data_IF_699832178558
#
_entry.id   IF_699832178558
#
_cell.length_a   1.000
_cell.length_b   1.000
_cell.length_c   1.000
_cell.angle_alpha   90.00
_cell.angle_beta   90.00
_cell.angle_gamma   90.00
#
_symmetry.space_group_name_H-M   'P 1'
#
loop_
_entity.id
_entity.type
_entity.pdbx_description
1 polymer ?
#
# COMPACT_ATOMS: atom_id res chain seq x y z
N UNK A 1 52.31 55.67 -19.44
CA UNK A 1 51.57 54.48 -20.06
C UNK A 1 50.44 54.62 -18.72
N UNK A 2 49.08 54.17 -20.11
CA UNK A 2 48.12 54.98 -19.49
C UNK A 2 46.88 54.44 -19.03
N UNK A 3 46.51 55.30 -17.53
CA UNK A 3 45.53 54.84 -16.72
C UNK A 3 44.41 54.31 -17.32
N UNK A 4 44.00 54.90 -18.16
CA UNK A 4 43.33 54.62 -19.43
C UNK A 4 43.18 52.78 -20.20
N UNK A 5 44.54 52.22 -20.39
CA UNK A 5 44.41 51.29 -20.83
C UNK A 5 44.24 50.14 -19.74
N UNK A 6 44.57 50.42 -18.48
CA UNK A 6 44.17 49.44 -17.42
C UNK A 6 43.21 49.15 -16.85
N UNK A 7 42.01 50.41 -16.98
CA UNK A 7 40.68 49.89 -17.16
C UNK A 7 40.25 49.23 -17.62
N UNK A 8 40.58 49.52 -19.43
CA UNK A 8 39.62 48.70 -20.30
C UNK A 8 40.15 47.18 -20.05
N UNK A 9 41.51 47.07 -19.68
CA UNK A 9 41.86 45.78 -19.32
C UNK A 9 40.60 44.87 -18.08
N UNK A 10 40.68 45.58 -17.37
CA UNK A 10 39.62 45.01 -16.41
C UNK A 10 38.45 44.66 -16.15
N UNK A 11 37.85 45.57 -17.35
CA UNK A 11 36.46 45.43 -18.18
C UNK A 11 36.30 44.54 -18.73
N UNK A 12 37.61 44.10 -19.54
CA UNK A 12 36.95 42.76 -20.47
C UNK A 12 37.60 41.69 -19.39
N UNK A 13 38.19 41.52 -18.22
CA UNK A 13 38.60 40.39 -17.63
C UNK A 13 37.32 40.04 -16.84
N UNK A 14 36.15 41.21 -16.21
CA UNK A 14 34.81 41.39 -15.50
C UNK A 14 34.02 40.62 -15.89
N UNK A 15 34.00 41.02 -17.58
CA UNK A 15 32.90 41.30 -18.52
C UNK A 15 33.09 39.69 -18.88
N UNK A 16 34.59 39.79 -19.13
CA UNK A 16 34.56 37.53 -19.67
C UNK A 16 34.30 36.79 -18.50
N UNK A 17 34.52 37.07 -17.49
CA UNK A 17 34.49 35.96 -16.05
C UNK A 17 33.03 35.83 -16.27
N UNK A 18 32.15 37.10 -16.18
CA UNK A 18 30.56 37.06 -15.64
C UNK A 18 30.02 36.27 -17.15
N UNK A 19 30.30 36.22 -18.48
CA UNK A 19 30.16 35.53 -19.13
C UNK A 19 30.11 34.13 -19.33
N UNK A 20 31.68 33.93 -18.91
CA UNK A 20 31.99 32.72 -18.97
C UNK A 20 31.09 31.48 -17.75
N UNK A 21 31.07 32.62 -16.36
CA UNK A 21 30.08 32.18 -15.40
C UNK A 21 28.68 31.97 -15.72
N UNK A 22 27.99 32.78 -16.26
CA UNK A 22 27.02 32.63 -17.25
C UNK A 22 26.74 31.79 -17.79
N UNK A 23 27.59 31.17 -18.77
CA UNK A 23 27.71 29.68 -19.58
C UNK A 23 27.79 28.79 -19.11
N UNK A 24 28.44 28.70 -17.69
CA UNK A 24 28.72 27.07 -16.84
C UNK A 24 27.03 27.24 -15.96
N UNK A 25 26.17 28.44 -15.57
CA UNK A 25 25.13 28.00 -14.91
C UNK A 25 23.74 27.76 -16.34
N UNK A 26 24.13 28.08 -17.32
CA UNK A 26 23.58 27.34 -18.61
C UNK A 26 23.42 25.84 -19.04
N UNK A 27 24.29 25.06 -18.33
CA UNK A 27 24.70 23.38 -18.32
C UNK A 27 23.86 22.38 -17.71
N UNK A 28 23.63 22.95 -16.78
CA UNK A 28 22.96 22.41 -15.67
C UNK A 28 21.39 22.35 -15.11
N UNK A 29 20.02 22.85 -15.80
CA UNK A 29 19.18 22.23 -15.89
C UNK A 29 18.74 22.85 -17.43
N UNK A 30 18.69 21.86 -18.35
CA UNK A 30 17.67 21.32 -19.39
C UNK A 30 16.20 19.96 -18.53
N UNK A 31 15.73 20.69 -17.49
CA UNK A 31 14.30 19.68 -17.10
C UNK A 31 13.72 19.41 -18.99
N UNK A 32 14.12 18.37 -19.29
CA UNK A 32 13.11 17.58 -19.97
C UNK A 32 12.53 17.19 -19.72
N UNK A 33 10.81 17.40 -19.71
CA UNK A 33 9.95 16.73 -19.22
C UNK A 33 10.22 15.37 -19.43
N UNK A 34 10.08 14.67 -17.74
CA UNK A 34 10.54 13.88 -18.03
C UNK A 34 9.44 12.76 -17.99
N UNK A 35 9.38 11.68 -19.56
CA UNK A 35 8.47 10.85 -19.66
C UNK A 35 8.45 9.38 -18.46
N UNK A 36 8.85 9.62 -17.65
CA UNK A 36 9.18 9.21 -16.47
C UNK A 36 8.26 9.50 -15.08
N UNK A 37 6.96 8.79 -14.71
CA UNK A 37 6.24 9.25 -13.67
C UNK A 37 6.58 8.64 -12.24
N UNK A 38 6.31 8.88 -11.07
CA UNK A 38 6.45 7.85 -10.23
C UNK A 38 5.02 7.85 -9.56
N UNK A 39 4.80 6.95 -9.42
CA UNK A 39 3.18 6.35 -8.84
C UNK A 39 3.48 5.84 -7.79
N UNK A 40 2.71 6.25 -6.44
CA UNK A 40 2.20 5.00 -5.09
C UNK A 40 1.31 3.92 -5.38
N UNK A 41 1.66 3.02 -4.70
CA UNK A 41 0.52 1.66 -4.80
C UNK A 41 -0.53 1.59 -5.20
N UNK A 42 -1.70 2.85 -4.96
CA UNK A 42 -2.82 2.78 -5.03
C UNK A 42 -3.20 3.07 -6.48
N UNK A 43 -2.22 4.64 -7.09
CA UNK A 43 -2.22 4.46 -8.44
C UNK A 43 -1.84 3.60 -9.21
N UNK A 44 -0.71 2.38 -8.41
CA UNK A 44 -0.51 1.33 -9.35
C UNK A 44 -1.46 0.80 -9.75
N UNK A 45 -2.33 0.36 -8.39
CA UNK A 45 -3.66 -0.51 -8.42
C UNK A 45 -4.39 -0.28 -9.84
N UNK A 46 -4.45 1.33 -10.13
CA UNK A 46 -5.62 2.12 -10.93
C UNK A 46 -5.19 1.30 -12.15
N UNK A 47 -3.66 1.84 -12.78
CA UNK A 47 -2.52 1.83 -13.77
C UNK A 47 -2.80 0.00 -14.33
N UNK A 48 -2.58 -0.49 -13.07
CA UNK A 48 -2.36 -2.45 -13.55
C UNK A 48 -3.90 -2.81 -14.04
N UNK A 49 -5.21 -2.09 -13.64
CA UNK A 49 -6.53 -2.57 -14.07
C UNK A 49 -7.17 -2.07 -15.52
N UNK A 50 -5.82 -1.19 -15.98
CA UNK A 50 -6.23 -0.96 -17.59
C UNK A 50 -5.32 -2.16 -18.11
N UNK A 51 -5.82 -2.74 -19.07
CA UNK A 51 -5.19 -3.92 -19.82
C UNK A 51 -4.65 -3.21 -21.02
N UNK A 52 -4.14 -2.32 -21.12
CA UNK A 52 -3.20 -1.69 -22.55
C UNK A 52 -2.43 -1.27 -21.58
N UNK A 53 -2.05 -1.22 -19.96
CA UNK A 53 -0.85 -0.68 -19.38
C UNK A 53 0.10 -2.16 -19.47
N UNK A 54 1.23 -1.97 -19.62
CA UNK A 54 2.48 -3.39 -19.10
C UNK A 54 2.76 -3.09 -18.56
N UNK A 55 2.95 -3.97 -17.66
CA UNK A 55 3.52 -4.54 -16.27
C UNK A 55 4.75 -5.06 -16.27
N UNK A 56 6.09 -4.59 -15.75
CA UNK A 56 7.14 -4.82 -15.90
C UNK A 56 8.47 -5.16 -14.45
N UNK A 57 8.01 -6.05 -14.68
CA UNK A 57 9.54 -6.49 -12.91
C UNK A 57 10.38 -6.66 -13.63
N UNK A 58 11.63 -5.72 -12.84
CA UNK A 58 12.84 -5.45 -13.22
C UNK A 58 13.97 -6.18 -12.38
N UNK A 59 13.69 -7.15 -10.99
CA UNK A 59 14.42 -7.01 -9.82
C UNK A 59 15.32 -8.16 -9.88
N UNK A 60 16.56 -8.45 -9.73
CA UNK A 60 17.75 -9.58 -9.78
C UNK A 60 18.07 -9.12 -8.47
N UNK A 61 18.02 -10.62 -7.48
CA UNK A 61 17.84 -11.70 -8.41
C UNK A 61 15.92 -11.72 -8.45
N UNK A 62 15.53 -12.60 -9.03
CA UNK A 62 13.95 -12.62 -9.34
C UNK A 62 13.83 -13.11 -8.22
N UNK A 63 12.24 -12.20 -8.00
CA UNK A 63 11.57 -12.09 -6.65
C UNK A 63 10.08 -13.20 -7.05
N UNK A 64 8.87 -12.87 -6.07
CA UNK A 64 7.58 -13.17 -6.39
C UNK A 64 7.14 -12.05 -6.59
N UNK A 65 6.78 -12.11 -8.07
CA UNK A 65 5.74 -10.65 -8.96
C UNK A 65 4.68 -10.27 -8.07
N UNK A 66 4.37 -9.26 -8.53
CA UNK A 66 3.09 -8.64 -8.30
C UNK A 66 2.18 -9.90 -8.94
N UNK A 67 1.09 -10.01 -8.88
CA UNK A 67 0.32 -10.56 -9.62
C UNK A 67 0.05 -9.94 -10.76
N UNK A 68 -0.94 -10.47 -11.90
CA UNK A 68 -0.46 -9.95 -13.31
C UNK A 68 0.62 -8.86 -13.89
N UNK A 69 1.42 -9.59 -13.71
CA UNK A 69 2.78 -8.86 -13.99
C UNK A 69 2.68 -9.42 -15.87
N UNK A 70 3.15 -8.92 -16.74
CA UNK A 70 3.04 -9.30 -17.69
C UNK A 70 4.28 -10.18 -18.26
N UNK A 71 5.76 -9.33 -17.52
CA UNK A 71 7.07 -9.84 -17.75
C UNK A 71 8.01 -9.64 -16.65
N UNK A 72 9.17 -10.28 -16.92
CA UNK A 72 10.20 -10.03 -15.67
C UNK A 72 11.65 -10.57 -16.71
N UNK A 73 11.98 -9.05 -16.47
CA UNK A 73 13.22 -8.43 -17.35
C UNK A 73 14.23 -8.01 -16.73
N UNK A 74 15.62 -8.74 -16.53
CA UNK A 74 16.28 -7.78 -15.15
C UNK A 74 16.49 -6.37 -15.99
N UNK A 75 16.69 -5.41 -14.90
CA UNK A 75 17.00 -4.09 -15.20
C UNK A 75 18.44 -3.81 -16.32
N UNK A 76 18.95 -4.54 -16.06
CA UNK A 76 20.47 -4.49 -16.65
C UNK A 76 20.23 -5.62 -18.39
N UNK A 77 19.19 -6.10 -18.49
CA UNK A 77 19.30 -6.77 -19.72
C UNK A 77 18.27 -6.28 -20.96
N UNK A 78 17.94 -5.27 -20.14
CA UNK A 78 16.30 -4.94 -20.41
C UNK A 78 16.59 -4.68 -22.58
N UNK A 79 17.74 -4.12 -22.79
CA UNK A 79 18.45 -4.03 -23.98
C UNK A 79 18.38 -5.15 -25.00
N UNK A 80 18.87 -6.40 -24.49
CA UNK A 80 18.82 -7.92 -24.83
C UNK A 80 17.45 -8.47 -25.12
N UNK A 81 16.92 -8.41 -24.10
CA UNK A 81 15.10 -8.35 -24.33
C UNK A 81 14.33 -7.91 -24.60
N UNK A 82 14.71 -6.36 -25.48
CA UNK A 82 13.53 -5.78 -26.08
C UNK A 82 12.48 -5.80 -26.83
N UNK A 83 12.51 -7.50 -27.41
CA UNK A 83 11.69 -8.05 -28.37
C UNK A 83 10.32 -9.02 -27.37
N UNK A 84 10.67 -9.01 -25.96
CA UNK A 84 9.98 -8.91 -25.15
C UNK A 84 8.57 -8.10 -24.60
N UNK A 85 9.35 -6.74 -24.67
CA UNK A 85 8.44 -5.32 -24.47
C UNK A 85 7.79 -4.78 -25.40
N UNK A 86 6.53 -4.07 -25.16
CA UNK A 86 5.85 -3.37 -26.30
C UNK A 86 6.08 -3.21 -27.34
N UNK A 87 5.70 -3.66 -28.37
CA UNK A 87 6.58 -3.08 -30.32
C UNK A 87 6.38 -1.24 -29.98
N UNK A 88 5.02 -1.22 -29.67
CA UNK A 88 4.55 0.55 -29.75
C UNK A 88 5.19 1.18 -28.46
N UNK A 89 5.87 1.99 -28.85
CA UNK A 89 6.27 2.96 -28.01
C UNK A 89 5.50 4.05 -27.06
N UNK A 90 4.43 4.21 -27.53
CA UNK A 90 2.81 4.57 -27.06
C UNK A 90 2.43 3.88 -25.84
N UNK A 91 2.59 2.40 -25.63
CA UNK A 91 2.20 1.35 -24.84
C UNK A 91 2.90 2.31 -23.15
N UNK A 92 1.80 2.20 -22.29
CA UNK A 92 2.22 3.05 -21.08
C UNK A 92 2.92 1.66 -20.41
N UNK A 93 4.13 1.86 -20.15
CA UNK A 93 5.14 0.89 -18.90
C UNK A 93 4.99 1.08 -17.11
N UNK A 94 4.22 0.36 -16.71
CA UNK A 94 4.42 0.67 -15.12
C UNK A 94 5.82 -0.71 -14.76
N UNK A 95 6.71 -0.08 -14.45
CA UNK A 95 7.56 -0.43 -13.87
C UNK A 95 7.80 -0.65 -12.30
N UNK A 96 8.73 -1.79 -11.85
CA UNK A 96 9.09 -2.28 -10.57
C UNK A 96 9.72 -3.49 -10.68
N UNK A 97 10.47 -3.14 -9.04
CA UNK A 97 11.41 -4.12 -8.45
C UNK A 97 11.24 -4.39 -7.24
N UNK A 98 12.09 -4.80 -6.30
CA UNK A 98 11.75 -4.86 -4.87
C UNK A 98 11.34 -3.77 -3.98
N UNK A 99 12.33 -2.46 -4.10
CA UNK A 99 12.28 -1.27 -3.86
C UNK A 99 12.54 -0.11 -4.33
N UNK A 100 12.41 -0.33 -5.37
CA UNK A 100 12.74 0.80 -6.86
C UNK A 100 13.63 1.27 -6.65
N UNK A 101 15.18 0.90 -6.84
CA UNK A 101 16.34 1.37 -6.70
C UNK A 101 16.73 0.84 -7.99
N UNK A 102 16.70 -0.38 -8.60
CA UNK A 102 16.55 -1.08 -10.08
C UNK A 102 15.52 -0.60 -11.19
N UNK A 103 14.25 -0.32 -10.95
CA UNK A 103 13.64 -0.17 -11.33
C UNK A 103 13.47 1.63 -11.89
N UNK A 104 14.17 2.99 -11.08
CA UNK A 104 14.52 3.75 -11.35
C UNK A 104 15.97 3.96 -12.94
N UNK A 105 16.69 2.90 -13.04
CA UNK A 105 17.25 2.37 -13.40
C UNK A 105 17.04 2.06 -14.46
N UNK A 106 16.13 0.91 -14.83
CA UNK A 106 14.98 0.68 -15.58
C UNK A 106 14.87 1.74 -16.32
N UNK A 107 13.56 2.28 -15.68
CA UNK A 107 12.73 3.58 -16.32
C UNK A 107 13.71 4.54 -17.18
N UNK A 108 14.90 5.02 -17.00
CA UNK A 108 15.99 5.71 -17.74
C UNK A 108 16.26 4.71 -18.76
N UNK A 109 16.70 3.34 -18.60
CA UNK A 109 16.96 3.10 -20.03
C UNK A 109 15.46 3.12 -20.97
N UNK A 110 14.17 2.01 -20.30
CA UNK A 110 13.09 2.35 -21.14
C UNK A 110 12.92 4.23 -22.08
N UNK A 111 13.27 4.69 -20.90
CA UNK A 111 13.12 6.38 -21.76
C UNK A 111 13.80 6.35 -22.83
N UNK A 112 14.94 6.12 -22.64
CA UNK A 112 16.22 6.01 -23.72
C UNK A 112 15.63 5.24 -25.08
N UNK A 113 14.77 4.06 -24.64
CA UNK A 113 14.62 3.00 -26.03
C UNK A 113 13.55 3.82 -26.78
N UNK A 114 12.92 4.85 -26.27
CA UNK A 114 11.80 5.44 -26.88
C UNK A 114 10.55 5.89 -26.22
N UNK A 115 10.32 4.61 -25.56
CA UNK A 115 9.21 4.85 -24.39
C UNK A 115 8.16 5.98 -24.05
N UNK A 116 7.47 6.33 -24.48
CA UNK A 116 6.80 7.72 -23.67
C UNK A 116 6.12 7.90 -22.93
N UNK A 117 5.23 6.90 -22.24
CA UNK A 117 4.71 6.70 -21.24
C UNK A 117 5.20 6.37 -19.97
N UNK A 118 6.10 5.95 -18.80
CA UNK A 118 6.84 4.80 -17.92
C UNK A 118 6.55 5.39 -16.67
N UNK A 119 5.56 4.75 -16.09
CA UNK A 119 5.22 4.67 -14.52
C UNK A 119 5.87 3.99 -13.59
N UNK A 120 6.63 4.03 -12.76
CA UNK A 120 7.50 3.69 -11.96
C UNK A 120 7.29 3.76 -10.35
N UNK A 121 7.09 2.60 -10.00
CA UNK A 121 6.20 2.29 -8.82
C UNK A 121 7.12 2.84 -7.46
N UNK A 122 7.04 3.68 -6.92
CA UNK A 122 7.44 4.04 -5.58
C UNK A 122 7.56 3.27 -4.46
N UNK A 123 8.74 2.71 -3.94
CA UNK A 123 9.44 1.89 -2.58
C UNK A 123 8.80 0.12 -3.40
N UNK A 124 8.83 -0.09 -4.81
CA UNK A 124 8.52 -0.67 -5.11
C UNK A 124 7.48 -2.11 -5.08
N UNK A 125 7.90 -3.71 -5.30
CA UNK A 125 6.63 -4.28 -4.42
C UNK A 125 7.03 -4.50 -3.27
N UNK A 126 7.80 -3.88 -2.53
CA UNK A 126 7.92 -4.08 -1.13
C UNK A 126 6.60 -3.01 -0.23
N UNK A 127 6.83 -2.16 -0.84
CA UNK A 127 5.76 -1.12 -0.58
C UNK A 127 4.05 -0.94 -1.08
N UNK A 128 4.27 -1.50 -2.39
CA UNK A 128 2.79 -2.04 -2.92
C UNK A 128 1.82 -3.42 -2.03
N UNK A 129 3.18 -4.43 -1.65
CA UNK A 129 2.86 -5.34 -0.38
C UNK A 129 2.48 -4.88 0.83
N UNK A 130 3.13 -4.34 1.23
CA UNK A 130 2.86 -3.54 2.70
C UNK A 130 1.74 -2.52 2.68
N UNK A 131 1.09 -1.90 1.74
CA UNK A 131 0.14 -1.35 1.67
C UNK A 131 -0.81 -2.07 1.71
N UNK A 132 -1.26 -3.29 0.83
CA UNK A 132 -1.85 -4.21 0.67
C UNK A 132 -2.20 -5.33 2.35
N UNK A 133 -1.52 -5.21 3.57
CA UNK A 133 -1.20 -5.68 4.45
C UNK A 133 -2.69 -5.09 5.19
N UNK A 134 -3.27 -5.81 5.82
CA UNK A 134 -4.14 -5.45 6.55
C UNK A 134 -4.18 -7.10 7.69
N UNK A 135 -4.97 -6.68 8.82
CA UNK A 135 -5.71 -7.51 9.53
C UNK A 135 -7.11 -7.01 9.90
N UNK A 136 -8.06 -7.95 8.79
CA UNK A 136 -9.37 -7.54 8.49
C UNK A 136 -10.10 -8.48 9.27
N UNK A 137 -11.21 -7.82 10.09
CA UNK A 137 -12.56 -8.50 10.48
C UNK A 137 -13.59 -8.22 9.71
N UNK A 138 -14.49 -9.18 9.21
CA UNK A 138 -15.51 -8.82 8.95
C UNK A 138 -17.14 -9.83 9.17
N UNK A 139 -17.84 -9.15 9.03
CA UNK A 139 -17.83 -8.08 8.41
C UNK A 139 -17.91 -7.19 10.33
N UNK A 140 -17.60 -5.76 9.65
CA UNK A 140 -17.25 -4.53 10.73
C UNK A 140 -18.41 -4.93 11.67
N UNK A 141 -19.60 -5.21 11.28
CA UNK A 141 -20.75 -4.68 12.49
C UNK A 141 -21.79 -5.52 11.55
N UNK A 142 -22.12 -6.47 12.81
CA UNK A 142 -23.32 -7.35 13.02
C UNK A 142 -24.77 -6.82 13.88
N UNK A 143 -25.66 -6.52 12.38
CA UNK A 143 -26.98 -6.62 13.51
C UNK A 143 -27.91 -7.88 14.10
N UNK A 144 -28.14 -8.17 14.94
CA UNK A 144 -28.97 -9.46 15.76
C UNK A 144 -30.40 -9.11 15.57
N UNK A 145 -30.81 -8.08 15.33
CA UNK A 145 -31.98 -7.48 15.02
C UNK A 145 -32.82 -7.62 16.68
N UNK A 146 -33.79 -8.16 16.87
CA UNK A 146 -34.62 -7.84 18.40
C UNK A 146 -34.32 -9.20 18.92
N UNK A 147 -33.65 -8.57 19.98
CA UNK A 147 -33.34 -9.96 21.00
C UNK A 147 -34.65 -9.72 22.07
N UNK A 148 -35.02 -10.88 22.32
CA UNK A 148 -35.97 -11.40 23.53
C UNK A 148 -34.82 -11.09 24.94
N UNK A 149 -35.22 -10.34 26.19
CA UNK A 149 -34.28 -10.76 27.29
C UNK A 149 -35.19 -12.09 27.97
N UNK A 150 -33.67 -12.28 27.93
CA UNK A 150 -33.64 -14.41 28.45
C UNK A 150 -33.25 -15.28 27.45
N UNK A 151 -33.45 -14.51 26.44
CA UNK A 151 -32.53 -15.57 25.05
C UNK A 151 -30.95 -15.54 25.15
N UNK A 152 -30.23 -16.13 24.17
CA UNK A 152 -29.01 -15.72 24.13
C UNK A 152 -28.77 -15.94 22.42
N UNK A 153 -28.77 -14.43 21.91
CA UNK A 153 -28.30 -14.11 20.71
C UNK A 153 -26.88 -14.47 20.27
N UNK A 154 -26.17 -15.33 19.20
CA UNK A 154 -25.24 -15.83 18.47
C UNK A 154 -24.63 -15.09 17.05
N UNK A 155 -23.62 -14.77 16.88
CA UNK A 155 -23.19 -14.49 15.84
C UNK A 155 -21.55 -15.02 15.15
N UNK A 156 -20.93 -14.87 14.36
CA UNK A 156 -19.78 -14.89 13.97
C UNK A 156 -18.98 -14.36 13.01
N UNK A 157 -17.68 -13.86 13.05
CA UNK A 157 -17.41 -13.05 12.30
C UNK A 157 -15.84 -13.68 11.73
N UNK A 158 -15.38 -13.17 10.74
CA UNK A 158 -14.27 -13.94 9.86
C UNK A 158 -12.65 -13.19 10.37
N UNK A 159 -12.02 -13.36 11.03
CA UNK A 159 -10.60 -12.76 11.27
C UNK A 159 -9.74 -12.76 10.34
N UNK A 160 -8.84 -12.45 9.57
CA UNK A 160 -8.23 -12.77 8.43
C UNK A 160 -6.44 -12.09 8.35
N UNK A 161 -5.58 -12.86 8.31
CA UNK A 161 -4.13 -12.01 8.11
C UNK A 161 -4.21 -12.28 7.16
N UNK A 162 -4.66 -11.30 6.57
CA UNK A 162 -3.39 -10.80 4.92
C UNK A 162 -2.12 -9.64 5.04
N UNK A 163 -1.46 -10.05 6.18
CA UNK A 163 0.16 -9.90 6.67
C UNK A 163 1.25 -10.90 6.07
N UNK A 164 1.97 -10.54 5.11
CA UNK A 164 3.12 -11.60 5.24
C UNK A 164 3.65 -12.56 5.95
N UNK A 165 3.34 -12.36 7.52
CA UNK A 165 3.98 -12.83 8.60
C UNK A 165 2.82 -13.38 9.37
N UNK A 166 3.28 -14.51 10.43
CA UNK A 166 2.32 -15.32 11.31
C UNK A 166 1.70 -14.08 12.27
N UNK A 167 0.82 -14.12 12.64
CA UNK A 167 -0.22 -13.18 13.61
C UNK A 167 -0.74 -13.77 14.73
N UNK A 168 -0.23 -13.69 15.80
CA UNK A 168 -0.80 -14.13 16.98
C UNK A 168 -1.99 -13.36 17.55
N UNK A 169 -2.92 -13.88 17.87
CA UNK A 169 -4.44 -12.97 18.56
C UNK A 169 -3.77 -13.23 20.12
N UNK A 170 -3.71 -12.20 21.13
CA UNK A 170 -3.10 -11.95 22.06
C UNK A 170 -4.33 -12.20 23.44
N UNK A 171 -4.85 -11.52 22.83
CA UNK A 171 -6.22 -11.21 23.89
C UNK A 171 -7.86 -10.93 22.78
N UNK A 172 -8.86 -11.89 23.74
CA UNK A 172 -9.90 -11.61 23.04
C UNK A 172 -11.10 -11.35 24.11
N UNK A 173 -11.58 -9.90 24.30
CA UNK A 173 -12.49 -9.29 24.93
C UNK A 173 -13.38 -8.60 24.34
N UNK A 174 -14.59 -7.58 25.14
CA UNK A 174 -16.50 -7.11 24.70
C UNK A 174 -16.16 -6.09 25.55
N UNK A 175 -16.57 -5.37 25.37
CA UNK A 175 -17.12 -3.98 25.99
C UNK A 175 -18.35 -3.88 27.16
N UNK A 176 -18.27 -5.20 27.07
CA UNK A 176 -19.54 -5.16 28.58
C UNK A 176 -19.65 -7.22 29.06
N UNK A 177 -20.11 -7.25 30.28
CA UNK A 177 -20.28 -8.68 30.40
C UNK A 177 -21.43 -9.67 29.94
N UNK A 178 -22.39 -8.72 29.29
CA UNK A 178 -23.64 -9.30 28.26
C UNK A 178 -22.93 -9.97 26.66
N UNK A 179 -21.77 -9.77 26.31
CA UNK A 179 -21.38 -10.14 25.49
C UNK A 179 -19.97 -10.80 25.39
N UNK A 180 -20.05 -11.91 24.98
CA UNK A 180 -18.69 -13.39 25.09
C UNK A 180 -18.60 -13.50 23.39
N UNK A 181 -16.59 -13.34 23.24
CA UNK A 181 -16.33 -13.58 22.41
C UNK A 181 -14.82 -14.92 22.25
N UNK A 182 -14.85 -15.58 21.33
CA UNK A 182 -13.39 -16.44 21.25
C UNK A 182 -13.39 -16.79 19.79
N UNK A 183 -12.37 -17.26 19.70
CA UNK A 183 -11.59 -17.55 18.57
C UNK A 183 -11.55 -19.01 18.44
N UNK A 184 -11.36 -19.71 17.08
CA UNK A 184 -10.90 -21.21 16.90
C UNK A 184 -9.45 -21.59 16.83
N UNK A 185 -8.11 -20.38 16.41
CA UNK A 185 -8.13 -20.64 15.97
C UNK A 185 -6.63 -19.29 16.85
N UNK A 186 -5.79 -19.27 17.39
CA UNK A 186 -4.90 -17.77 18.24
C UNK A 186 -3.89 -17.60 17.14
N UNK A 187 -3.27 -18.37 16.47
CA UNK A 187 -1.89 -18.36 15.47
C UNK A 187 -2.42 -18.35 14.18
N UNK A 188 -2.55 -17.37 13.17
CA UNK A 188 -2.27 -17.36 11.97
C UNK A 188 -1.67 -17.06 11.14
N UNK A 189 -1.29 -18.64 10.26
CA UNK A 189 0.05 -17.96 9.33
C UNK A 189 -0.84 -16.93 8.38
N UNK A 190 0.68 -16.49 7.08
CA UNK A 190 0.22 -15.48 6.28
C UNK A 190 -1.11 -15.98 5.32
N UNK A 191 -1.98 -14.76 5.48
CA UNK A 191 -3.57 -15.30 4.48
C UNK A 191 -4.23 -15.97 5.11
N UNK A 192 -4.00 -16.66 5.90
CA UNK A 192 -5.22 -17.31 6.98
C UNK A 192 -6.42 -16.27 7.31
N UNK A 193 -7.13 -17.34 7.97
CA UNK A 193 -8.20 -16.91 8.54
C UNK A 193 -9.30 -17.67 9.64
N UNK A 194 -9.71 -17.10 10.86
CA UNK A 194 -10.41 -17.82 11.48
C UNK A 194 -11.94 -17.34 12.00
N UNK A 195 -12.53 -17.86 12.74
CA UNK A 195 -13.91 -17.65 13.18
C UNK A 195 -13.78 -17.09 14.43
N UNK A 196 -14.37 -15.99 14.89
CA UNK A 196 -14.64 -14.94 15.99
C UNK A 196 -16.44 -15.60 16.09
N UNK A 197 -16.38 -16.64 17.77
CA UNK A 197 -17.32 -16.87 17.71
C UNK A 197 -18.24 -15.64 18.62
N UNK A 198 -19.47 -15.45 18.54
CA UNK A 198 -19.63 -14.01 20.00
C UNK A 198 -20.73 -14.72 20.51
N UNK A 199 -21.76 -14.06 21.33
CA UNK A 199 -22.74 -14.38 22.15
C UNK A 199 -22.78 -13.39 23.03
N UNK A 200 -24.34 -13.21 22.93
CA UNK A 200 -24.74 -11.75 23.62
C UNK A 200 -26.46 -12.56 24.41
N UNK A 201 -25.84 -12.05 25.50
CA UNK A 201 -26.99 -12.52 26.42
C UNK A 201 -27.08 -11.49 27.33
N UNK A 202 -28.68 -10.55 27.10
CA UNK A 202 -28.35 -9.53 27.70
C UNK A 202 -29.54 -9.61 29.31
N UNK A 203 -29.50 -10.95 29.72
CA UNK A 203 -29.92 -11.06 31.49
C UNK A 203 -28.86 -11.55 32.00
N UNK A 204 -27.41 -11.51 31.87
CA UNK A 204 -26.57 -12.03 32.67
C UNK A 204 -26.39 -11.03 33.77
N UNK A 205 -27.06 -10.28 34.08
CA UNK A 205 -26.79 -9.13 35.04
C UNK A 205 -27.85 -8.97 36.17
N UNK A 206 -29.19 -10.19 35.58
CA UNK A 206 -30.57 -10.08 36.23
C UNK A 206 -31.22 -8.95 36.62
N UNK A 207 -30.58 -7.82 35.91
CA UNK A 207 -31.15 -6.53 35.92
C UNK A 207 -31.74 -6.69 34.83
N UNK A 208 -32.91 -4.90 34.50
CA UNK A 208 -33.51 -4.54 33.63
C UNK A 208 -32.23 -3.36 32.82
N UNK A 209 -31.04 -3.53 33.24
CA UNK A 209 -30.18 -2.50 32.50
C UNK A 209 -29.65 -2.24 31.73
N UNK A 210 -30.20 -4.10 30.12
CA UNK A 210 -30.11 -3.90 29.04
C UNK A 210 -30.93 -4.06 28.17
N UNK A 211 -32.02 -3.15 28.19
CA UNK A 211 -32.90 -3.02 27.33
C UNK A 211 -33.09 -1.87 26.33
N UNK A 212 -33.77 -1.78 25.01
CA UNK A 212 -33.67 -0.95 24.15
C UNK A 212 -32.23 -1.19 22.92
N UNK A 213 -32.22 -0.22 22.78
CA UNK A 213 -30.97 -0.37 21.64
C UNK A 213 -29.76 -0.57 22.02
N UNK A 214 -29.10 -1.33 21.70
CA UNK A 214 -27.65 -1.77 22.44
C UNK A 214 -26.50 -1.96 21.26
N UNK A 215 -25.64 -1.64 21.92
CA UNK A 215 -24.58 -1.26 20.95
C UNK A 215 -22.94 -1.89 21.67
N UNK A 216 -22.61 -3.04 21.12
CA UNK A 216 -21.39 -4.06 22.35
C UNK A 216 -20.36 -4.01 20.98
N UNK A 217 -18.93 -3.70 21.81
CA UNK A 217 -17.57 -4.27 21.08
C UNK A 217 -16.93 -5.28 21.38
N UNK A 218 -16.35 -5.66 20.07
CA UNK A 218 -15.83 -7.28 20.68
C UNK A 218 -13.86 -6.52 20.46
N UNK A 219 -13.16 -6.62 20.75
CA UNK A 219 -11.96 -6.22 21.16
C UNK A 219 -11.08 -7.79 20.75
N UNK A 220 -10.16 -7.74 19.91
CA UNK A 220 -8.69 -8.61 19.08
C UNK A 220 -7.55 -7.82 19.41
N UNK A 221 -6.81 -8.01 20.16
CA UNK A 221 -5.27 -8.10 20.42
C UNK A 221 -4.55 -8.76 19.62
N UNK A 222 -3.65 -8.11 18.84
CA UNK A 222 -2.73 -9.07 18.29
C UNK A 222 -1.05 -8.60 18.54
N UNK A 223 -0.29 -9.41 18.37
CA UNK A 223 1.24 -9.20 18.56
C UNK A 223 1.87 -8.25 17.29
N UNK A 224 0.96 -8.00 15.96
CA UNK A 224 1.19 -6.83 15.65
C UNK A 224 1.78 -5.85 15.85
N UNK A 225 2.37 -5.17 15.80
CA UNK A 225 2.23 -3.21 16.49
C UNK A 225 1.58 -2.33 15.59
N UNK A 226 2.00 -3.15 14.54
CA UNK A 226 0.80 -1.77 13.28
C UNK A 226 -0.67 -2.70 13.73
N UNK A 227 -1.43 -3.44 13.81
CA UNK A 227 -2.59 -4.22 13.53
C UNK A 227 -2.57 -4.26 15.28
N UNK A 228 -2.43 -3.96 16.52
CA UNK A 228 -2.32 -4.00 17.84
C UNK A 228 -3.73 -4.47 18.39
N UNK A 229 -4.75 -3.97 17.46
CA UNK A 229 -5.98 -3.84 17.86
C UNK A 229 -7.08 -3.52 17.02
N UNK A 230 -7.90 -4.84 16.07
CA UNK A 230 -9.23 -4.94 15.45
C UNK A 230 -10.34 -4.77 16.06
N UNK A 231 -11.26 -4.86 16.13
CA UNK A 231 -13.14 -4.40 16.58
C UNK A 231 -13.68 -4.64 15.40
N UNK A 232 -14.75 -4.83 16.11
CA UNK A 232 -15.91 -5.58 15.56
C UNK A 232 -16.64 -5.34 16.19
N UNK A 233 -18.61 -4.84 15.95
CA UNK A 233 -19.58 -4.74 16.32
C UNK A 233 -20.41 -4.95 16.47
N UNK A 234 -21.68 -5.53 17.61
CA UNK A 234 -22.64 -5.87 17.41
C UNK A 234 -24.12 -4.98 17.61
N UNK A 235 -24.97 -5.03 16.61
CA UNK A 235 -26.03 -4.39 17.70
C UNK A 235 -27.40 -4.89 17.91
N UNK A 236 -28.04 -4.62 18.54
CA UNK A 236 -29.83 -5.32 19.35
C UNK A 236 -30.28 -4.52 19.95
N UNK A 237 -31.83 -4.63 19.11
CA UNK A 237 -33.15 -4.10 20.39
C UNK A 237 -33.24 -5.18 20.78
N UNK A 238 -33.41 -4.67 22.41
CA UNK A 238 -33.38 -5.97 23.28
C UNK A 238 -34.78 -5.51 24.25
N UNK A 239 -35.67 -6.89 23.88
CA UNK A 239 -36.99 -6.02 24.99
C UNK A 239 -37.66 -7.17 25.60
N UNK A 240 -38.26 -6.95 26.42
CA UNK A 240 -39.16 -7.54 27.25
C UNK A 240 -40.52 -8.34 26.33
N UNK A 241 -40.58 -9.48 26.89
CA UNK A 241 -41.86 -10.30 26.40
C UNK A 241 -42.83 -9.35 27.46
#
# INVERSE_FOLDING_TARGET
MNKVIIAIILIFLVGGGVYYFSQQNQNEQSVTESNIQMVDPDQFDTLAADPKTFILDVHIPEQTHIADSDVFIPYDKLKKYKDQLPKDKNTPILVYCRSGSMSREASQTLSSMGYTTIYDLEGGAQAYREQKVNVLIQPATQDLGTVVFGDVAKTTFTLTNNTPNPLNITKVSTSCGCTSATVEKESLEPYESTSVNVSFDPAVHKDDTDLGDLTRTIFIETDNPNFAKVIAEITATVVKE
#
